data_IF_645473718617
#
_entry.id   IF_645473718617
#
_cell.length_a   1.000
_cell.length_b   1.000
_cell.length_c   1.000
_cell.angle_alpha   90.00
_cell.angle_beta   90.00
_cell.angle_gamma   90.00
#
_symmetry.space_group_name_H-M   'P 1'
#
loop_
_entity.id
_entity.type
_entity.pdbx_description
1 polymer ?
#
# COMPACT_ATOMS: atom_id res chain seq x y z
N UNK A 1 23.73 0.97 8.01
CA UNK A 1 23.16 2.14 7.79
C UNK A 1 21.60 2.18 8.30
N UNK A 2 21.18 2.71 9.49
CA UNK A 2 19.77 2.53 9.77
C UNK A 2 18.54 3.63 9.43
N UNK A 3 18.31 3.52 8.94
CA UNK A 3 16.92 4.65 8.25
C UNK A 3 15.94 4.60 9.23
N UNK A 4 15.18 5.69 9.34
CA UNK A 4 13.40 5.81 9.94
C UNK A 4 12.64 4.98 8.84
N UNK A 5 12.06 3.93 9.37
CA UNK A 5 10.96 2.97 8.42
C UNK A 5 9.76 3.47 8.17
N UNK A 6 10.14 5.06 8.11
CA UNK A 6 8.55 5.69 7.76
C UNK A 6 8.09 5.86 6.61
N UNK A 7 9.05 6.13 5.43
CA UNK A 7 8.75 6.20 4.07
C UNK A 7 8.55 5.07 3.82
N UNK A 8 9.74 4.01 4.12
CA UNK A 8 9.12 2.67 3.23
C UNK A 8 8.45 1.92 3.50
N UNK A 9 7.76 2.26 4.78
CA UNK A 9 6.41 1.45 4.95
C UNK A 9 5.40 2.40 4.39
N UNK A 10 5.00 3.95 4.28
CA UNK A 10 4.49 4.32 3.67
C UNK A 10 4.21 4.13 2.05
N UNK A 11 5.32 4.00 1.33
CA UNK A 11 5.59 3.98 -0.29
C UNK A 11 5.17 2.18 -0.55
N UNK A 12 5.55 1.28 0.54
CA UNK A 12 5.14 0.15 0.56
C UNK A 12 3.10 -0.32 0.77
N UNK A 13 2.62 0.54 1.63
CA UNK A 13 1.38 0.56 1.76
C UNK A 13 0.81 1.08 0.60
N UNK A 14 0.98 2.04 -0.02
CA UNK A 14 1.16 2.75 -1.05
C UNK A 14 0.76 1.52 -2.56
N UNK A 15 1.72 1.18 -2.96
CA UNK A 15 1.78 0.04 -3.91
C UNK A 15 0.98 -1.10 -3.25
N UNK A 16 0.69 -2.08 -2.52
CA UNK A 16 0.37 -3.12 -1.80
C UNK A 16 -1.60 -2.66 -2.17
N UNK A 17 -1.87 -1.21 -1.62
CA UNK A 17 -3.05 -1.24 -1.65
C UNK A 17 -3.30 -1.01 -3.51
N UNK A 18 -2.80 -0.38 -3.93
CA UNK A 18 -3.05 0.00 -5.50
C UNK A 18 -3.58 -1.24 -6.21
N UNK A 19 -2.54 -2.23 -6.22
CA UNK A 19 -2.03 -3.72 -6.14
C UNK A 19 -3.55 -4.40 -5.78
N UNK A 20 -4.01 -4.56 -4.39
CA UNK A 20 -5.41 -5.14 -3.61
C UNK A 20 -6.27 -4.26 -4.61
N UNK A 21 -6.27 -2.66 -4.64
CA UNK A 21 -7.68 -2.24 -4.91
C UNK A 21 -7.79 -2.36 -6.36
N UNK A 22 -6.79 -2.37 -7.19
CA UNK A 22 -7.44 -2.76 -9.04
C UNK A 22 -8.21 -3.98 -8.87
N UNK A 23 -7.69 -4.88 -8.58
CA UNK A 23 -8.25 -6.17 -8.53
C UNK A 23 -10.15 -6.43 -7.46
N UNK A 24 -9.49 -5.70 -6.54
CA UNK A 24 -10.92 -5.75 -5.83
C UNK A 24 -11.96 -4.63 -6.31
N UNK A 25 -11.31 -3.20 -7.58
CA UNK A 25 -12.71 -2.62 -7.74
C UNK A 25 -12.96 -3.06 -9.13
N UNK A 26 -12.75 -3.83 -9.94
CA UNK A 26 -12.33 -4.41 -10.90
C UNK A 26 -13.46 -5.98 -10.58
N UNK A 27 -13.24 -6.39 -9.84
CA UNK A 27 -14.39 -7.65 -9.13
C UNK A 27 -15.69 -7.18 -8.56
N UNK A 28 -15.23 -5.92 -7.49
CA UNK A 28 -16.64 -6.02 -6.59
C UNK A 28 -17.42 -4.72 -6.79
N UNK A 29 -16.58 -3.77 -7.81
CA UNK A 29 -17.19 -2.35 -7.34
C UNK A 29 -17.32 -2.00 -9.10
N UNK A 30 -17.47 -2.86 -10.65
CA UNK A 30 -17.67 -2.19 -11.98
C UNK A 30 -18.56 -1.47 -12.04
N UNK A 31 -19.89 -1.65 -11.15
CA UNK A 31 -21.33 -0.51 -11.64
C UNK A 31 -21.29 0.67 -10.39
N UNK A 32 -19.99 1.14 -10.21
CA UNK A 32 -19.70 1.99 -8.88
C UNK A 32 -18.91 3.41 -9.58
N UNK A 33 -19.82 4.83 -9.66
CA UNK A 33 -19.47 5.92 -9.72
C UNK A 33 -17.71 5.61 -9.50
N UNK A 34 -16.92 6.77 -10.46
CA UNK A 34 -15.24 7.18 -9.93
C UNK A 34 -15.49 7.38 -8.90
N UNK A 35 -16.65 8.87 -8.26
CA UNK A 35 -15.94 9.59 -7.01
C UNK A 35 -16.31 8.05 -6.13
N UNK A 36 -16.67 7.65 -5.66
CA UNK A 36 -16.91 6.30 -4.68
C UNK A 36 -15.75 5.64 -4.86
N UNK A 37 -15.43 5.68 -6.00
CA UNK A 37 -13.74 4.48 -6.09
C UNK A 37 -12.76 4.82 -5.40
N UNK A 38 -12.71 6.61 -5.80
CA UNK A 38 -11.40 7.38 -5.42
C UNK A 38 -11.80 7.55 -3.84
N UNK A 39 -13.06 7.69 -3.32
CA UNK A 39 -13.53 8.04 -1.72
C UNK A 39 -12.95 6.95 -1.18
N UNK A 40 -13.22 5.59 -1.52
CA UNK A 40 -12.91 4.41 -0.67
C UNK A 40 -12.12 3.74 -1.00
N UNK A 41 -10.68 3.90 -2.29
CA UNK A 41 -9.54 4.12 -1.96
C UNK A 41 -8.87 5.15 -0.88
N UNK A 42 -8.89 6.20 -0.55
CA UNK A 42 -8.44 7.30 0.31
C UNK A 42 -8.66 6.44 1.99
N UNK A 43 -10.07 6.18 2.17
CA UNK A 43 -10.14 5.70 3.32
C UNK A 43 -9.48 4.42 3.77
N UNK A 44 -8.87 3.36 2.48
CA UNK A 44 -8.58 2.65 3.03
C UNK A 44 -7.30 2.93 2.88
N UNK A 45 -6.60 3.37 2.21
CA UNK A 45 -4.97 3.84 2.81
C UNK A 45 -4.88 4.47 3.48
N UNK A 46 -5.73 5.67 3.99
CA UNK A 46 -5.89 6.29 5.24
C UNK A 46 -5.66 5.24 6.46
N UNK A 47 -6.63 4.14 6.15
CA UNK A 47 -7.37 3.74 7.87
C UNK A 47 -5.61 2.41 7.79
N UNK A 48 -5.08 2.02 6.75
CA UNK A 48 -3.84 0.91 6.92
C UNK A 48 -2.60 2.07 7.27
N UNK A 49 -2.48 3.30 6.56
CA UNK A 49 -1.36 3.99 7.17
C UNK A 49 -1.71 4.46 9.09
N UNK A 50 -2.72 4.65 9.05
CA UNK A 50 -3.40 4.97 10.52
C UNK A 50 -2.55 3.80 11.66
N UNK A 51 -2.76 2.74 11.14
CA UNK A 51 -3.05 1.00 11.84
C UNK A 51 -1.01 1.39 11.65
N UNK A 52 -0.57 1.53 10.89
CA UNK A 52 0.75 1.31 10.57
C UNK A 52 1.66 2.73 11.42
N UNK A 53 0.70 3.83 11.90
CA UNK A 53 1.25 4.80 12.46
C UNK A 53 1.26 4.49 14.16
N UNK A 54 -0.21 3.82 14.42
CA UNK A 54 -0.31 3.64 15.45
C UNK A 54 0.04 2.47 15.90
N UNK A 55 0.91 1.47 15.52
CA UNK A 55 1.32 0.57 15.82
C UNK A 55 3.15 0.58 16.14
N UNK A 56 3.43 1.85 15.83
CA UNK A 56 4.71 2.28 16.36
C UNK A 56 5.69 2.12 15.43
N UNK A 57 5.33 1.34 14.49
CA UNK A 57 6.59 0.43 13.55
C UNK A 57 7.18 1.48 12.60
N UNK A 58 6.53 2.70 12.54
CA UNK A 58 7.05 4.09 11.84
C UNK A 58 8.17 4.51 12.52
N UNK A 59 8.23 4.48 13.96
CA UNK A 59 9.43 4.56 14.65
C UNK A 59 11.16 3.43 14.82
N UNK A 60 10.70 2.51 14.47
CA UNK A 60 11.33 1.39 14.75
C UNK A 60 13.02 1.78 13.36
N UNK A 61 13.95 1.87 14.28
CA UNK A 61 14.87 2.15 13.07
C UNK A 61 15.90 0.63 12.42
N UNK A 62 15.19 0.32 10.99
CA UNK A 62 15.30 -1.07 10.56
C UNK A 62 16.48 -0.42 9.36
N UNK A 63 17.81 -1.22 9.11
CA UNK A 63 18.52 -1.59 8.20
C UNK A 63 17.58 -1.12 6.69
N UNK A 64 18.69 0.08 5.72
CA UNK A 64 17.60 0.30 5.06
C UNK A 64 17.46 -0.60 3.83
N UNK A 65 17.65 -1.95 3.81
CA UNK A 65 18.02 -2.74 2.95
C UNK A 65 16.77 -3.68 3.05
N UNK A 66 16.10 -4.18 4.51
CA UNK A 66 14.63 -4.52 4.91
C UNK A 66 13.70 -3.19 4.25
N UNK A 67 14.17 -1.97 4.24
CA UNK A 67 12.70 -1.06 3.70
C UNK A 67 12.67 -1.13 2.37
N UNK A 68 13.55 -1.30 1.43
CA UNK A 68 14.33 -1.26 0.41
C UNK A 68 13.21 -3.00 0.02
N UNK A 69 14.18 -3.74 0.15
CA UNK A 69 12.72 -5.21 -0.36
C UNK A 69 11.37 -5.13 0.04
N UNK A 70 11.07 -4.21 1.28
CA UNK A 70 9.41 -4.05 1.66
C UNK A 70 8.70 -3.37 -0.03
N UNK A 71 9.47 -2.43 0.04
CA UNK A 71 9.42 -1.66 -1.35
C UNK A 71 9.15 -2.81 -2.45
N UNK A 72 10.45 -3.13 -2.67
CA UNK A 72 10.22 -3.97 -4.01
C UNK A 72 9.63 -5.11 -4.18
N UNK A 73 9.08 -5.52 -2.91
CA UNK A 73 7.82 -6.41 -2.79
C UNK A 73 6.60 -6.13 -3.25
N UNK A 74 6.26 -4.81 -2.57
CA UNK A 74 4.94 -4.09 -2.73
C UNK A 74 5.19 -3.68 -4.67
N UNK A 75 6.18 -3.80 -5.10
CA UNK A 75 5.88 -3.12 -6.50
C UNK A 75 5.51 -4.12 -7.29
N UNK A 76 6.14 -5.60 -7.17
CA UNK A 76 6.64 -7.10 -7.51
C UNK A 76 5.10 -7.16 -7.47
N UNK A 77 4.42 -6.95 -6.20
CA UNK A 77 2.95 -7.55 -5.63
C UNK A 77 1.71 -6.63 -6.47
N UNK A 78 2.09 -5.61 -6.83
CA UNK A 78 1.46 -4.92 -7.81
C UNK A 78 1.44 -4.96 -9.30
N UNK A 79 2.89 -4.92 -9.69
CA UNK A 79 2.72 -5.36 -10.91
C UNK A 79 2.12 -7.01 -11.13
N UNK A 80 1.95 -7.97 -10.33
CA UNK A 80 1.32 -9.09 -10.35
C UNK A 80 0.50 -8.83 -10.31
N UNK A 81 -0.31 -8.41 -9.59
CA UNK A 81 -1.92 -7.83 -9.80
C UNK A 81 -2.45 -7.05 -10.45
N UNK A 82 -1.90 -6.14 -10.87
CA UNK A 82 -2.04 -5.46 -11.98
C UNK A 82 -2.09 -6.33 -13.81
N UNK A 83 -0.97 -7.44 -13.99
CA UNK A 83 -1.00 -8.01 -15.09
C UNK A 83 -2.21 -9.51 -15.20
N UNK A 84 -2.66 -9.51 -13.87
CA UNK A 84 -3.60 -10.90 -13.86
C UNK A 84 -5.17 -10.22 -14.19
N UNK A 85 -5.02 -8.90 -14.19
CA UNK A 85 -6.40 -8.49 -14.47
C UNK A 85 -6.68 -8.63 -15.76
#
# INVERSE_FOLDING_TARGET
MYWKMRMPLILASFGIIAGLFERFFTVFMINASYYTRSASYLIIVGSIIFILEKTGINEKRVHALIGVVIILFAVVFEGFMSTVA
#
